data_IF_754775357218
#
_entry.id   IF_754775357218
#
_cell.length_a   1.000
_cell.length_b   1.000
_cell.length_c   1.000
_cell.angle_alpha   90.00
_cell.angle_beta   90.00
_cell.angle_gamma   90.00
#
_symmetry.space_group_name_H-M   'P 1'
#
loop_
_entity.id
_entity.type
_entity.pdbx_description
1 polymer ?
#
# COMPACT_ATOMS: atom_id res chain seq x y z
N UNK A 1 -7.08 -8.19 -11.00
CA UNK A 1 -6.29 -9.61 -10.29
C UNK A 1 -7.10 -9.79 -8.83
N UNK A 2 -7.24 -10.79 -8.35
CA UNK A 2 -7.53 -10.74 -6.40
C UNK A 2 -6.52 -10.98 -5.86
N UNK A 3 -6.75 -10.50 -4.80
CA UNK A 3 -5.89 -10.72 -3.29
C UNK A 3 -4.87 -12.45 -3.44
N UNK A 4 -5.47 -13.15 -3.92
CA UNK A 4 -4.75 -14.49 -3.51
C UNK A 4 -4.10 -15.34 -4.72
N UNK A 5 -4.52 -14.46 -5.83
CA UNK A 5 -3.65 -14.27 -6.79
C UNK A 5 -2.50 -13.50 -7.23
N UNK A 6 -2.94 -11.91 -6.31
CA UNK A 6 -1.31 -11.25 -6.05
C UNK A 6 -0.33 -11.98 -4.81
N UNK A 7 -1.19 -12.81 -4.04
CA UNK A 7 0.00 -13.21 -3.08
C UNK A 7 0.48 -14.22 -3.88
N UNK A 8 0.30 -15.07 -4.44
CA UNK A 8 0.79 -16.65 -5.23
C UNK A 8 2.02 -15.66 -6.15
N UNK A 9 1.32 -14.78 -6.91
CA UNK A 9 2.65 -14.38 -7.36
C UNK A 9 3.91 -13.59 -6.66
N UNK A 10 3.30 -12.87 -5.37
CA UNK A 10 4.58 -12.87 -4.86
C UNK A 10 5.51 -14.00 -4.17
N UNK A 11 5.09 -14.95 -4.11
CA UNK A 11 5.76 -16.06 -3.76
C UNK A 11 6.95 -16.39 -4.40
N UNK A 12 6.01 -16.19 -6.00
CA UNK A 12 7.01 -17.08 -7.18
C UNK A 12 7.56 -16.47 -7.84
N UNK A 13 7.53 -14.80 -7.00
CA UNK A 13 8.79 -13.98 -7.55
C UNK A 13 9.68 -13.87 -6.24
N UNK A 14 9.74 -13.83 -4.90
CA UNK A 14 10.43 -14.31 -4.08
C UNK A 14 11.17 -15.44 -3.97
N UNK A 15 10.82 -17.09 -4.67
CA UNK A 15 11.27 -17.74 -4.96
C UNK A 15 12.14 -17.94 -6.32
N UNK A 16 12.08 -17.01 -7.22
CA UNK A 16 12.53 -16.93 -8.41
C UNK A 16 13.47 -16.08 -8.09
N UNK A 17 13.98 -15.09 -6.71
CA UNK A 17 14.97 -13.83 -6.28
C UNK A 17 15.68 -14.86 -6.01
N UNK A 18 15.24 -15.86 -5.09
CA UNK A 18 16.30 -16.83 -4.19
C UNK A 18 16.56 -17.57 -4.98
N UNK A 19 16.37 -18.10 -6.24
CA UNK A 19 17.05 -18.87 -7.08
C UNK A 19 17.88 -17.93 -7.91
N UNK A 20 17.72 -16.82 -8.08
CA UNK A 20 18.50 -16.15 -8.97
C UNK A 20 19.93 -15.89 -7.88
N UNK A 21 19.79 -15.69 -6.92
CA UNK A 21 20.64 -15.26 -5.67
C UNK A 21 21.82 -16.05 -5.34
N UNK A 22 21.16 -17.52 -5.45
CA UNK A 22 22.45 -18.79 -5.60
C UNK A 22 23.09 -19.14 -6.68
N UNK A 23 22.80 -18.45 -8.16
CA UNK A 23 23.01 -18.49 -9.33
C UNK A 23 24.64 -16.88 -8.95
N UNK A 24 23.97 -16.11 -8.23
CA UNK A 24 25.29 -15.38 -8.14
C UNK A 24 26.48 -15.62 -7.27
N UNK A 25 25.97 -16.60 -6.83
CA UNK A 25 27.33 -16.84 -6.18
C UNK A 25 27.94 -17.90 -6.99
N UNK A 26 27.88 -18.60 -7.80
CA UNK A 26 28.84 -19.01 -8.89
C UNK A 26 29.87 -18.25 -9.52
N UNK A 27 31.30 -18.86 -9.18
CA UNK A 27 32.22 -17.74 -9.45
C UNK A 27 32.30 -18.25 -11.15
N UNK A 28 32.22 -19.22 -11.59
CA UNK A 28 32.53 -19.47 -13.01
C UNK A 28 31.47 -18.48 -14.19
N UNK A 29 30.64 -17.56 -13.50
CA UNK A 29 30.20 -16.60 -14.18
C UNK A 29 30.96 -15.28 -14.84
N UNK A 30 30.31 -15.05 -16.34
CA UNK A 30 30.97 -13.75 -16.50
C UNK A 30 30.64 -12.70 -16.13
N UNK A 31 31.36 -11.37 -16.42
CA UNK A 31 31.03 -10.23 -15.61
C UNK A 31 28.91 -9.70 -16.07
N UNK A 32 29.15 -10.06 -17.46
CA UNK A 32 28.15 -9.81 -18.25
C UNK A 32 26.72 -10.80 -17.59
N UNK A 33 27.09 -11.74 -17.63
CA UNK A 33 25.71 -13.12 -16.96
C UNK A 33 25.95 -12.19 -15.12
N UNK A 34 26.64 -12.37 -14.50
CA UNK A 34 26.42 -11.74 -13.65
C UNK A 34 25.44 -10.64 -13.15
N UNK A 35 25.75 -9.34 -14.27
CA UNK A 35 25.30 -8.08 -14.20
C UNK A 35 24.13 -8.29 -14.65
N UNK A 36 23.16 -8.96 -15.47
CA UNK A 36 22.16 -9.55 -15.62
C UNK A 36 21.90 -10.16 -15.13
N UNK A 37 22.40 -10.95 -14.43
CA UNK A 37 20.74 -11.57 -13.21
C UNK A 37 20.91 -10.81 -12.26
N UNK A 38 21.94 -10.09 -11.92
CA UNK A 38 21.98 -8.81 -10.92
C UNK A 38 20.62 -8.08 -11.09
N UNK A 39 20.78 -7.55 -12.10
CA UNK A 39 19.45 -6.59 -13.02
C UNK A 39 18.31 -6.88 -12.91
N UNK A 40 18.27 -8.59 -13.02
CA UNK A 40 16.75 -9.38 -12.82
C UNK A 40 16.04 -9.70 -11.57
N UNK A 41 17.00 -9.86 -10.78
CA UNK A 41 17.05 -10.16 -9.36
C UNK A 41 16.45 -8.36 -8.79
N UNK A 42 16.95 -7.17 -9.10
CA UNK A 42 16.55 -6.23 -8.25
C UNK A 42 15.22 -5.59 -8.94
N UNK A 43 14.77 -5.95 -10.72
CA UNK A 43 13.46 -5.90 -11.41
C UNK A 43 12.56 -6.47 -10.71
N UNK A 44 12.62 -7.57 -10.15
CA UNK A 44 11.58 -8.82 -9.34
C UNK A 44 11.43 -8.14 -8.46
N UNK A 45 12.65 -7.80 -7.51
CA UNK A 45 12.14 -7.31 -6.04
C UNK A 45 11.75 -5.66 -6.54
N UNK A 46 12.13 -4.79 -7.12
CA UNK A 46 10.81 -3.88 -7.32
C UNK A 46 9.41 -4.20 -7.35
N UNK A 47 8.72 -5.27 -8.27
CA UNK A 47 7.87 -5.89 -8.93
C UNK A 47 7.25 -6.56 -7.57
N UNK A 48 8.11 -6.92 -6.70
CA UNK A 48 7.15 -7.73 -5.96
C UNK A 48 6.70 -6.81 -4.58
N UNK A 49 7.48 -5.78 -4.37
CA UNK A 49 7.56 -4.72 -3.59
C UNK A 49 6.41 -3.77 -3.78
N UNK A 50 5.96 -3.75 -5.01
CA UNK A 50 4.59 -2.99 -5.45
C UNK A 50 3.98 -3.12 -5.16
N UNK A 51 3.62 -4.68 -6.02
CA UNK A 51 2.53 -6.33 -5.71
C UNK A 51 2.13 -6.55 -4.38
N UNK A 52 3.11 -6.27 -3.09
CA UNK A 52 3.29 -6.24 -1.94
C UNK A 52 2.55 -5.22 -1.67
N UNK A 53 2.45 -3.43 -1.33
CA UNK A 53 1.96 -2.74 -1.40
C UNK A 53 0.35 -2.56 -1.89
N UNK A 54 0.43 -3.60 -2.94
CA UNK A 54 -0.93 -3.23 -3.48
C UNK A 54 -2.01 -4.09 -2.69
N UNK A 55 -1.46 -5.11 -2.68
CA UNK A 55 -2.05 -6.18 -1.33
C UNK A 55 -2.16 -5.90 0.30
N UNK A 56 -1.56 -4.93 0.47
CA UNK A 56 -1.52 -3.91 1.83
C UNK A 56 -2.72 -3.22 1.86
N UNK A 57 -2.82 -2.62 0.43
CA UNK A 57 -3.75 -1.07 0.85
C UNK A 57 -5.36 -2.70 0.34
N UNK A 58 -5.37 -3.31 -0.63
CA UNK A 58 -6.70 -4.15 -0.63
C UNK A 58 -6.93 -4.72 0.61
N UNK A 59 -5.92 -5.09 1.23
CA UNK A 59 -6.61 -6.20 2.88
C UNK A 59 -6.70 -4.70 3.93
N UNK A 60 -6.60 -3.54 3.29
CA UNK A 60 -7.71 -3.06 4.61
C UNK A 60 -9.14 -3.03 4.63
N UNK A 61 -10.08 -3.34 6.00
CA UNK A 61 -10.76 -3.37 6.32
C UNK A 61 -11.80 -2.53 5.30
N UNK A 62 -12.73 -3.14 4.56
CA UNK A 62 -13.73 -2.21 3.95
C UNK A 62 -14.91 -1.39 5.17
N UNK A 63 -15.44 -0.25 4.91
CA UNK A 63 -16.62 -0.01 5.79
C UNK A 63 -17.64 0.22 5.11
N UNK A 64 -18.40 -1.01 5.80
CA UNK A 64 -19.92 -1.69 5.48
C UNK A 64 -20.82 -0.73 5.19
N UNK A 65 -20.61 0.41 6.44
CA UNK A 65 -21.83 1.46 6.75
C UNK A 65 -21.70 2.50 7.26
N UNK A 66 -21.97 4.02 6.50
CA UNK A 66 -22.38 5.29 6.30
C UNK A 66 -23.53 6.30 6.35
N UNK A 67 -23.55 6.75 7.06
CA UNK A 67 -24.50 7.55 7.21
C UNK A 67 -24.45 8.63 6.07
N UNK A 68 -25.70 8.85 5.64
CA UNK A 68 -25.55 10.14 4.35
C UNK A 68 -24.47 11.28 4.89
N UNK A 69 -24.51 12.07 6.10
CA UNK A 69 -23.57 12.98 6.67
C UNK A 69 -22.20 12.26 6.34
N UNK A 70 -21.95 11.37 6.88
CA UNK A 70 -20.56 10.81 6.91
C UNK A 70 -20.05 10.32 5.03
N UNK A 71 -20.74 10.12 4.63
CA UNK A 71 -20.25 9.97 2.86
C UNK A 71 -20.30 11.11 2.17
N UNK A 72 -21.00 12.13 2.74
CA UNK A 72 -20.99 13.55 2.15
C UNK A 72 -19.53 14.52 2.77
N UNK A 73 -19.21 13.69 4.02
CA UNK A 73 -17.83 14.25 4.60
C UNK A 73 -16.60 13.55 3.72
N UNK A 74 -16.48 12.11 3.37
CA UNK A 74 -15.45 11.47 2.81
C UNK A 74 -15.55 11.74 1.89
N UNK A 75 -16.84 12.13 0.98
CA UNK A 75 -16.64 12.68 -0.49
C UNK A 75 -16.22 13.38 -0.73
N UNK A 76 -15.72 14.80 0.42
CA UNK A 76 -15.63 16.24 0.24
C UNK A 76 -13.88 16.32 0.04
N UNK A 77 -12.72 15.21 0.36
CA UNK A 77 -11.61 14.93 0.38
C UNK A 77 -11.25 14.42 -0.95
N UNK A 78 -10.54 14.56 -2.02
CA UNK A 78 -9.36 14.35 -3.09
C UNK A 78 -8.89 14.07 -2.79
N UNK A 79 -7.93 12.78 -3.56
CA UNK A 79 -7.05 12.21 -3.39
C UNK A 79 -5.81 12.81 -3.13
N UNK A 80 -4.87 12.81 -2.53
CA UNK A 80 -3.58 13.15 -1.96
C UNK A 80 -3.39 12.92 -0.37
N UNK A 81 -2.42 14.40 -0.26
CA UNK A 81 -1.80 14.26 1.48
C UNK A 81 -2.66 15.47 1.40
N UNK A 82 -3.30 15.67 2.48
CA UNK A 82 -4.05 16.74 2.97
C UNK A 82 -3.33 17.13 4.74
N UNK A 83 -3.73 18.22 5.20
CA UNK A 83 -3.56 18.75 6.55
C UNK A 83 -4.92 18.39 6.77
N UNK A 84 -5.33 18.12 7.76
CA UNK A 84 -6.83 18.36 8.58
C UNK A 84 -6.88 18.91 9.81
N UNK A 85 -7.72 19.42 10.52
CA UNK A 85 -7.94 20.00 11.72
C UNK A 85 -8.07 18.64 12.65
N UNK A 86 -7.68 19.05 13.95
CA UNK A 86 -7.84 18.08 14.94
C UNK A 86 -9.45 17.56 15.10
N UNK A 87 -10.19 18.27 14.95
CA UNK A 87 -11.72 17.92 15.03
C UNK A 87 -12.40 17.18 13.49
N UNK A 88 -11.87 17.41 12.80
CA UNK A 88 -11.92 16.28 11.48
C UNK A 88 -11.12 15.22 11.71
N UNK A 89 -9.89 14.93 12.07
CA UNK A 89 -9.05 13.93 12.76
C UNK A 89 -9.90 12.77 13.87
N UNK A 90 -10.75 13.80 15.01
CA UNK A 90 -11.59 12.93 16.01
C UNK A 90 -12.56 12.24 15.02
N UNK A 91 -13.24 12.70 14.43
CA UNK A 91 -14.20 12.28 13.22
C UNK A 91 -13.97 10.94 12.24
N UNK A 92 -12.62 11.31 12.13
CA UNK A 92 -12.20 9.87 11.36
C UNK A 92 -11.86 8.93 12.42
N UNK A 93 -11.43 9.37 13.39
CA UNK A 93 -11.42 7.73 14.24
C UNK A 93 -12.46 7.11 15.11
N UNK A 94 -13.97 7.57 14.50
CA UNK A 94 -14.93 6.71 14.37
C UNK A 94 -15.30 5.52 13.22
N UNK A 95 -13.85 5.90 12.35
CA UNK A 95 -14.17 4.99 11.49
C UNK A 95 -13.10 4.19 11.68
N UNK A 96 -13.54 2.91 11.49
CA UNK A 96 -12.52 1.60 11.88
C UNK A 96 -11.44 1.83 12.93
N UNK A 97 -11.62 2.85 14.10
CA UNK A 97 -11.27 2.91 15.53
C UNK A 97 -9.28 4.07 15.06
N UNK A 98 -9.55 4.50 14.07
CA UNK A 98 -8.44 5.87 13.63
C UNK A 98 -7.62 4.88 12.76
N UNK A 99 -7.95 3.64 12.11
CA UNK A 99 -6.72 2.61 11.46
C UNK A 99 -7.14 2.85 10.35
N UNK A 100 -6.31 3.08 8.90
CA UNK A 100 -6.95 2.63 7.61
C UNK A 100 -8.09 2.08 7.25
N UNK A 101 -8.59 2.47 5.90
CA UNK A 101 -9.83 2.03 5.66
C UNK A 101 -10.03 2.22 4.48
N UNK A 102 -10.86 1.10 3.46
CA UNK A 102 -11.33 1.66 2.17
C UNK A 102 -13.27 2.17 2.45
N UNK A 103 -13.42 3.42 1.64
CA UNK A 103 -15.00 3.94 1.36
C UNK A 103 -14.53 4.24 -0.33
N UNK A 104 -15.97 3.32 -0.85
CA UNK A 104 -16.01 3.78 -1.96
C UNK A 104 -14.46 4.22 -3.46
N UNK A 105 -14.06 3.26 -3.32
CA UNK A 105 -12.47 2.62 -4.12
C UNK A 105 -11.43 3.45 -3.95
N UNK A 106 -11.25 4.52 -2.09
CA UNK A 106 -10.53 5.33 -2.02
C UNK A 106 -10.32 5.04 -0.26
N UNK A 107 -8.96 4.19 -0.40
CA UNK A 107 -8.05 4.21 0.79
C UNK A 107 -7.70 5.31 1.78
N UNK A 108 -8.33 5.36 2.98
CA UNK A 108 -8.15 6.63 3.36
C UNK A 108 -7.17 6.29 4.83
N UNK A 109 -5.92 7.20 5.19
CA UNK A 109 -5.61 6.68 6.34
C UNK A 109 -5.23 8.20 7.14
N UNK A 110 -5.76 8.37 8.14
CA UNK A 110 -5.58 9.38 8.65
C UNK A 110 -4.30 9.21 10.18
N UNK A 111 -3.74 10.53 10.07
CA UNK A 111 -2.95 10.42 10.80
C UNK A 111 -2.90 11.31 11.94
N UNK A 112 -3.51 11.08 12.88
CA UNK A 112 -3.75 11.83 13.87
C UNK A 112 -4.80 11.86 14.41
N UNK A 113 -4.99 13.19 16.19
CA UNK A 113 -4.43 14.19 16.12
C UNK A 113 -3.19 14.00 16.90
N UNK A 114 -2.58 14.28 16.45
CA UNK A 114 -0.73 14.33 17.16
C UNK A 114 -0.82 15.45 18.50
N UNK A 115 -0.49 15.33 19.53
CA UNK A 115 -0.90 16.24 20.04
C UNK A 115 0.33 16.82 20.55
N UNK A 116 1.75 16.04 20.35
CA UNK A 116 3.31 16.81 20.77
C UNK A 116 3.33 17.36 19.73
N UNK A 117 2.87 17.48 18.40
CA UNK A 117 3.29 18.48 17.24
C UNK A 117 2.09 19.23 16.71
N UNK A 118 1.27 18.76 17.23
CA UNK A 118 0.06 19.50 16.62
C UNK A 118 -0.74 18.98 15.10
N UNK A 119 -0.41 17.99 14.85
CA UNK A 119 0.13 17.78 13.06
C UNK A 119 -1.15 16.45 13.21
N UNK A 120 -2.14 16.66 12.23
CA UNK A 120 -3.04 16.10 11.94
C UNK A 120 -3.22 15.58 10.26
N UNK A 121 -2.69 14.71 9.38
CA UNK A 121 -2.73 14.69 8.22
C UNK A 121 -3.61 13.65 7.98
N UNK A 122 -4.34 13.50 6.54
CA UNK A 122 -4.98 12.85 5.76
C UNK A 122 -4.43 12.50 4.18
N UNK A 123 -4.49 11.26 4.29
CA UNK A 123 -4.23 10.42 3.39
C UNK A 123 -5.06 9.93 2.36
N UNK A 124 -5.00 10.27 0.72
CA UNK A 124 -6.87 9.68 0.33
C UNK A 124 -5.99 8.97 -1.07
N UNK A 125 -6.35 7.93 -0.73
CA UNK A 125 -5.53 7.08 -2.08
C UNK A 125 -6.68 6.24 -3.11
N UNK A 126 -6.61 6.87 -4.61
CA UNK A 126 -7.33 6.02 -4.99
C UNK A 126 -6.96 5.07 -5.38
N UNK A 127 -7.68 3.42 -5.43
CA UNK A 127 -7.46 2.15 -5.52
C UNK A 127 -8.17 1.71 -6.31
N UNK A 128 -9.05 2.41 -6.87
CA UNK A 128 -10.00 1.95 -7.72
C UNK A 128 -9.55 1.05 -9.45
N UNK A 129 -8.59 1.32 -9.35
CA UNK A 129 -7.74 0.79 -10.38
C UNK A 129 -6.85 -0.35 -10.12
N UNK A 130 -6.61 -0.20 -8.76
CA UNK A 130 -5.61 -1.72 -8.60
C UNK A 130 -6.37 -2.83 -8.87
#
# INVERSE_FOLDING_TARGET
MIIEEMKAKVESMKAEIARIDKLLDDESLSNEEYDSLEKKAYDLSQERGNLQNKINMLSVKKLVRVSDWEASFLNSFSCGTRKITNKQAEIFKKFNGGKPFIYNGRRFDCQGPNYRTGFSGLIVTDISNL
#
